data_IF_920523678562
#
_entry.id   IF_920523678562
#
_cell.length_a   1.000
_cell.length_b   1.000
_cell.length_c   1.000
_cell.angle_alpha   90.00
_cell.angle_beta   90.00
_cell.angle_gamma   90.00
#
_symmetry.space_group_name_H-M   'P 1'
#
loop_
_entity.id
_entity.type
_entity.pdbx_description
1 polymer ?
#
# COMPACT_ATOMS: atom_id res chain seq x y z
N UNK A 1 5.03 17.51 -16.81
CA UNK A 1 4.11 16.89 -15.32
C UNK A 1 3.49 18.13 -14.36
N UNK A 2 2.24 18.25 -14.11
CA UNK A 2 2.29 19.85 -13.21
C UNK A 2 2.27 19.22 -11.63
N UNK A 3 3.01 20.56 -10.89
CA UNK A 3 2.90 20.18 -9.27
C UNK A 3 1.62 19.61 -8.82
N UNK A 4 0.16 20.06 -9.10
CA UNK A 4 -0.86 19.87 -9.13
C UNK A 4 -0.90 17.97 -9.09
N UNK A 5 -0.39 17.42 -10.03
CA UNK A 5 -0.32 15.50 -10.28
C UNK A 5 0.56 15.12 -9.86
N UNK A 6 1.76 15.84 -9.66
CA UNK A 6 2.38 15.10 -8.22
C UNK A 6 2.13 15.22 -6.85
N UNK A 7 1.36 15.58 -6.57
CA UNK A 7 0.74 16.24 -4.98
C UNK A 7 -0.32 15.64 -5.12
N UNK A 8 -1.60 14.82 -5.96
CA UNK A 8 -2.26 13.75 -5.99
C UNK A 8 -1.70 12.84 -6.09
N UNK A 9 -0.61 12.09 -6.86
CA UNK A 9 -0.51 11.03 -6.89
C UNK A 9 0.52 10.49 -5.37
N UNK A 10 1.29 11.44 -4.86
CA UNK A 10 1.99 11.43 -3.63
C UNK A 10 0.71 10.97 -2.89
N UNK A 11 -0.66 11.94 -2.46
CA UNK A 11 -1.36 11.38 -1.32
C UNK A 11 -2.21 10.09 -1.62
N UNK A 12 -2.67 9.98 -3.09
CA UNK A 12 -2.73 8.44 -3.42
C UNK A 12 -2.22 7.15 -2.50
N UNK A 13 -0.95 7.62 -3.15
CA UNK A 13 0.24 6.28 -2.80
C UNK A 13 0.14 6.45 -0.95
N UNK A 14 0.37 7.31 -0.29
CA UNK A 14 0.22 8.28 1.14
C UNK A 14 -0.85 6.84 1.43
N UNK A 15 -1.75 7.00 1.28
CA UNK A 15 -3.53 6.43 1.53
C UNK A 15 -3.48 4.83 1.54
N UNK A 16 -2.99 4.55 0.15
CA UNK A 16 -2.24 3.50 -0.23
C UNK A 16 -1.33 2.69 0.95
N UNK A 17 -0.39 2.92 1.70
CA UNK A 17 0.68 2.56 2.67
C UNK A 17 -0.19 2.50 4.10
N UNK A 18 -0.36 3.84 4.44
CA UNK A 18 -1.85 3.56 5.68
C UNK A 18 -2.52 2.73 5.76
N UNK A 19 -3.27 1.96 4.89
CA UNK A 19 -4.18 1.80 4.75
C UNK A 19 -4.20 -0.34 4.91
N UNK A 20 -2.60 -0.28 4.08
CA UNK A 20 -1.98 -1.43 4.19
C UNK A 20 -1.17 -1.90 5.75
N UNK A 21 -0.35 -0.90 6.01
CA UNK A 21 0.51 -0.76 7.64
C UNK A 21 -0.90 -1.28 8.68
N UNK A 22 -1.70 -0.67 8.59
CA UNK A 22 -3.23 -0.89 9.78
C UNK A 22 -3.88 -2.39 9.02
N UNK A 23 -4.20 -2.87 8.38
CA UNK A 23 -4.15 -4.24 7.65
C UNK A 23 -3.15 -5.13 8.53
N UNK A 24 -2.41 -4.36 7.81
CA UNK A 24 -1.22 -5.80 8.13
C UNK A 24 -1.08 -5.88 10.16
N UNK A 25 -1.30 -4.80 10.47
CA UNK A 25 -1.64 -4.62 12.10
C UNK A 25 -2.30 -5.39 12.38
N UNK A 26 -3.54 -4.67 12.27
CA UNK A 26 -4.89 -5.69 12.84
C UNK A 26 -4.67 -7.37 12.68
N UNK A 27 -4.18 -7.19 11.45
CA UNK A 27 -3.91 -9.28 11.20
C UNK A 27 -2.70 -9.95 11.76
N UNK A 28 -2.03 -9.08 12.30
CA UNK A 28 -0.56 -9.70 13.14
C UNK A 28 -0.85 -9.48 14.71
N UNK A 29 -1.88 -8.49 14.85
CA UNK A 29 -1.69 -8.25 17.03
C UNK A 29 -3.02 -7.65 16.95
N UNK A 30 -3.84 -7.95 16.26
CA UNK A 30 -5.31 -7.42 16.12
C UNK A 30 -5.70 -6.33 16.68
N UNK A 31 -4.51 -5.00 16.71
CA UNK A 31 -4.66 -3.57 16.96
C UNK A 31 -3.76 -2.80 15.73
N UNK A 32 -4.37 -1.53 15.32
CA UNK A 32 -3.19 -0.87 14.53
C UNK A 32 -3.59 0.44 15.83
N UNK A 33 -2.05 1.23 16.24
CA UNK A 33 -2.42 2.14 17.07
C UNK A 33 -1.39 3.48 15.75
N UNK A 34 -1.88 4.46 16.42
CA UNK A 34 -0.96 5.49 15.80
C UNK A 34 0.51 5.14 16.07
N UNK A 35 0.93 5.04 17.34
CA UNK A 35 2.58 4.75 17.73
C UNK A 35 3.39 3.74 16.78
N UNK A 36 2.21 2.70 16.44
CA UNK A 36 2.80 1.51 15.33
C UNK A 36 2.83 1.51 14.31
N UNK A 37 2.11 2.95 13.78
CA UNK A 37 2.15 3.16 12.54
C UNK A 37 3.21 3.86 12.09
N UNK A 38 3.31 5.28 13.00
CA UNK A 38 4.40 5.99 13.21
C UNK A 38 5.66 5.35 13.18
N UNK A 39 6.28 4.56 13.74
CA UNK A 39 7.36 3.61 14.11
C UNK A 39 7.64 2.68 12.70
N UNK A 40 6.77 2.14 11.82
CA UNK A 40 6.79 1.13 10.66
C UNK A 40 7.29 2.38 9.41
N UNK A 41 6.50 3.49 9.63
CA UNK A 41 6.69 4.69 8.22
C UNK A 41 7.83 5.52 8.87
N UNK A 42 8.32 5.65 10.00
CA UNK A 42 9.82 6.28 10.36
C UNK A 42 9.38 7.99 10.39
N UNK A 43 7.96 7.90 10.77
CA UNK A 43 7.83 9.41 11.07
C UNK A 43 7.45 9.56 12.29
N UNK A 44 7.43 11.16 12.36
CA UNK A 44 6.70 11.33 14.19
C UNK A 44 5.40 11.24 14.25
N UNK A 45 4.22 11.32 15.93
CA UNK A 45 3.41 10.00 15.55
C UNK A 45 2.33 11.12 15.44
N UNK A 46 2.79 12.70 15.90
CA UNK A 46 1.74 14.27 14.92
C UNK A 46 1.47 13.94 13.38
N UNK A 47 2.19 13.42 13.06
CA UNK A 47 2.33 13.80 11.72
C UNK A 47 1.13 12.47 10.98
N UNK A 48 1.54 11.18 11.80
CA UNK A 48 0.76 10.06 11.48
C UNK A 48 -0.52 10.12 12.01
N UNK A 49 -0.77 11.08 13.12
CA UNK A 49 -2.14 11.50 13.61
C UNK A 49 -3.14 12.27 12.81
N UNK A 50 -2.28 13.34 12.33
CA UNK A 50 -2.64 14.06 11.17
C UNK A 50 -3.34 13.43 10.07
N UNK A 51 -2.56 12.41 9.29
CA UNK A 51 -2.96 11.56 8.17
C UNK A 51 -3.82 10.43 8.27
N UNK A 52 -3.97 10.11 9.31
CA UNK A 52 -5.35 9.09 10.09
C UNK A 52 -6.60 9.96 10.13
N UNK A 53 -6.27 11.62 10.39
CA UNK A 53 -7.44 12.35 10.74
C UNK A 53 -8.12 12.17 9.29
N UNK A 54 -7.53 12.28 8.42
CA UNK A 54 -7.46 12.93 7.31
C UNK A 54 -8.87 11.45 6.54
N UNK A 55 -7.81 10.51 6.66
CA UNK A 55 -8.46 9.41 6.77
C UNK A 55 -9.68 9.16 6.80
N UNK A 56 -9.69 9.16 7.66
CA UNK A 56 -10.88 9.27 8.96
C UNK A 56 -12.42 9.55 8.00
N UNK A 57 -11.64 11.22 7.61
CA UNK A 57 -12.93 11.85 7.21
C UNK A 57 -13.38 11.50 5.63
N UNK A 58 -12.50 10.53 4.95
CA UNK A 58 -12.14 10.34 3.90
C UNK A 58 -13.06 9.02 3.43
N UNK A 59 -13.29 8.49 4.91
CA UNK A 59 -14.20 6.71 4.79
C UNK A 59 -13.12 5.76 5.14
N UNK A 60 -11.88 5.77 4.68
CA UNK A 60 -10.93 5.02 4.73
C UNK A 60 -10.59 4.14 6.39
N UNK A 61 -10.97 4.95 7.02
CA UNK A 61 -10.77 4.33 8.51
C UNK A 61 -11.57 4.89 9.42
N UNK A 62 -11.37 4.15 10.38
CA UNK A 62 -12.52 4.28 11.63
C UNK A 62 -11.49 4.31 12.68
N UNK A 63 -11.71 5.06 13.83
CA UNK A 63 -10.98 4.94 15.19
C UNK A 63 -12.43 5.68 16.03
N UNK A 64 -12.16 4.62 17.35
CA UNK A 64 -13.43 4.91 18.16
C UNK A 64 -12.48 5.53 19.88
N UNK A 65 -12.67 6.29 20.47
CA UNK A 65 -11.79 6.46 21.63
C UNK A 65 -11.66 5.73 22.45
N UNK A 66 -9.92 5.74 22.36
CA UNK A 66 -9.24 4.47 23.68
C UNK A 66 -9.32 2.98 22.85
N UNK A 67 -9.95 3.15 21.42
CA UNK A 67 -9.78 2.08 20.88
C UNK A 67 -8.36 1.98 19.40
N UNK A 68 -8.27 0.77 19.17
CA UNK A 68 -7.43 0.66 17.92
C UNK A 68 -8.14 1.12 16.63
N UNK A 69 -7.73 1.43 15.78
CA UNK A 69 -7.74 1.89 14.31
C UNK A 69 -8.14 1.15 13.71
N UNK A 70 -9.49 1.07 12.67
CA UNK A 70 -9.97 -0.21 11.84
C UNK A 70 -9.80 0.46 10.31
N UNK A 71 -10.10 -0.77 9.49
CA UNK A 71 -10.03 0.03 8.20
C UNK A 71 -12.07 -0.25 8.08
N UNK A 72 -12.44 0.65 7.13
CA UNK A 72 -13.85 0.50 6.97
C UNK A 72 -13.98 -0.38 5.17
N UNK A 73 -15.12 -1.04 4.94
CA UNK A 73 -14.73 -1.44 4.16
C UNK A 73 -14.05 -0.85 2.48
N UNK A 74 -14.22 0.34 2.55
CA UNK A 74 -13.36 1.13 1.32
C UNK A 74 -12.17 1.47 2.14
N UNK A 75 -11.27 0.83 3.13
CA UNK A 75 -10.00 0.63 3.35
C UNK A 75 -9.66 -0.47 3.07
N UNK A 76 -10.20 -1.72 3.58
CA UNK A 76 -10.37 -2.84 3.19
C UNK A 76 -10.35 -2.89 1.89
N UNK A 77 -11.36 -2.70 0.72
CA UNK A 77 -10.69 -2.97 -0.78
C UNK A 77 -9.39 -2.16 -0.80
N UNK A 78 -8.80 -0.78 -0.78
CA UNK A 78 -7.76 -0.25 -1.03
C UNK A 78 -6.81 -1.35 -0.67
N UNK A 79 -6.61 -1.79 0.34
CA UNK A 79 -5.47 -2.51 1.25
C UNK A 79 -5.50 -3.69 0.22
N UNK A 80 -6.17 -4.17 -0.19
CA UNK A 80 -6.61 -5.67 -0.72
C UNK A 80 -5.80 -5.28 -1.90
N UNK A 81 -6.40 -4.09 -2.90
CA UNK A 81 -6.23 -4.05 -4.02
C UNK A 81 -4.48 -3.30 -3.70
N UNK A 82 -4.23 -2.47 -3.32
CA UNK A 82 -3.24 -2.51 -3.04
C UNK A 82 -1.48 -3.49 -3.17
N UNK A 83 -2.20 -4.69 -1.93
CA UNK A 83 -1.34 -5.42 -1.70
C UNK A 83 -1.28 -6.69 -2.91
N UNK A 84 -2.33 -6.83 -3.94
CA UNK A 84 -2.44 -7.48 -5.22
C UNK A 84 -1.34 -6.91 -6.10
N UNK A 85 -1.57 -5.66 -6.31
CA UNK A 85 -0.30 -4.65 -7.52
C UNK A 85 0.76 -5.34 -6.83
N UNK A 86 1.10 -4.56 -5.77
CA UNK A 86 2.31 -4.97 -4.60
C UNK A 86 3.13 -6.61 -5.30
N UNK A 87 2.42 -7.58 -5.19
CA UNK A 87 2.48 -8.97 -5.36
C UNK A 87 3.20 -8.96 -6.61
N UNK A 88 1.66 -8.57 -8.20
CA UNK A 88 1.82 -8.70 -9.43
C UNK A 88 3.57 -7.79 -9.98
N UNK A 89 3.84 -6.52 -9.53
CA UNK A 89 4.92 -6.03 -9.34
C UNK A 89 6.19 -6.89 -9.46
N UNK A 90 6.20 -6.96 -8.02
CA UNK A 90 7.44 -8.03 -7.43
C UNK A 90 7.55 -8.99 -8.05
N UNK A 91 6.84 -9.85 -8.22
CA UNK A 91 6.86 -11.40 -9.01
C UNK A 91 7.12 -10.85 -10.51
N UNK A 92 6.90 -9.71 -10.93
CA UNK A 92 6.75 -9.51 -12.66
C UNK A 92 8.47 -8.85 -12.48
N UNK A 93 8.97 -8.34 -11.58
CA UNK A 93 10.95 -8.31 -11.04
C UNK A 93 11.35 -9.02 -11.58
N UNK A 94 10.78 -9.90 -9.87
CA UNK A 94 11.63 -11.16 -9.98
C UNK A 94 11.95 -12.38 -11.41
N UNK A 95 10.64 -12.54 -12.12
CA UNK A 95 10.76 -13.05 -13.51
C UNK A 95 11.86 -12.00 -14.62
N UNK A 96 12.22 -10.89 -14.01
CA UNK A 96 12.78 -10.64 -15.30
C UNK A 96 14.56 -10.70 -14.65
N UNK A 97 14.62 -11.41 -13.80
CA UNK A 97 16.09 -11.84 -13.03
C UNK A 97 16.33 -11.02 -12.02
N UNK A 98 15.57 -9.73 -11.42
CA UNK A 98 16.25 -9.14 -10.08
C UNK A 98 16.41 -9.70 -8.90
N UNK A 99 17.72 -9.63 -7.97
CA UNK A 99 17.23 -10.00 -6.87
C UNK A 99 16.04 -10.06 -6.03
N UNK A 100 15.66 -10.15 -4.74
CA UNK A 100 14.83 -9.79 -3.49
C UNK A 100 15.07 -8.55 -3.55
N UNK A 101 16.12 -8.03 -2.96
CA UNK A 101 16.41 -6.68 -2.70
C UNK A 101 16.28 -5.74 -3.50
N UNK A 102 16.84 -5.93 -4.67
CA UNK A 102 16.20 -5.09 -5.70
C UNK A 102 15.23 -5.10 -6.23
N UNK A 103 14.08 -5.61 -6.38
CA UNK A 103 12.85 -6.37 -6.97
C UNK A 103 12.09 -5.52 -5.83
N UNK A 104 12.27 -5.93 -3.93
CA UNK A 104 11.67 -5.09 -3.32
C UNK A 104 11.55 -3.56 -2.77
N UNK A 105 12.74 -3.11 -3.81
CA UNK A 105 12.89 -1.65 -3.33
C UNK A 105 11.92 -1.29 -4.29
N UNK A 106 12.28 -1.67 -5.35
CA UNK A 106 11.92 -1.01 -7.57
C UNK A 106 10.25 -1.15 -7.15
N UNK A 107 9.85 -2.46 -6.54
CA UNK A 107 8.62 -2.87 -6.68
C UNK A 107 7.46 -1.79 -5.65
N UNK A 108 8.12 -1.16 -4.51
CA UNK A 108 7.27 0.06 -3.58
C UNK A 108 7.18 1.32 -4.13
N UNK A 109 8.28 1.43 -5.33
CA UNK A 109 7.60 2.73 -6.32
C UNK A 109 7.06 2.80 -7.02
N UNK A 110 7.04 1.41 -8.07
CA UNK A 110 6.25 1.75 -9.18
C UNK A 110 4.84 0.98 -9.34
N UNK A 111 4.61 0.37 -8.18
CA UNK A 111 3.23 -0.70 -7.78
C UNK A 111 2.63 0.65 -7.86
N UNK A 112 2.59 2.02 -7.20
CA UNK A 112 1.86 2.82 -7.13
C UNK A 112 1.19 3.84 -8.51
N UNK A 113 2.16 3.91 -9.46
CA UNK A 113 2.52 4.67 -10.37
C UNK A 113 2.26 3.69 -11.92
N UNK A 114 1.74 2.41 -11.95
CA UNK A 114 1.78 1.46 -12.91
C UNK A 114 0.16 1.67 -13.30
N UNK A 115 -0.11 1.91 -14.52
CA UNK A 115 -1.65 1.87 -14.93
C UNK A 115 -2.27 0.39 -14.97
N UNK A 116 -3.90 0.02 -15.14
CA UNK A 116 -4.26 -1.37 -15.25
C UNK A 116 -3.81 -1.71 -16.28
N UNK A 117 -4.08 -0.78 -17.12
CA UNK A 117 -3.44 -2.05 -18.55
C UNK A 117 -1.65 -2.31 -18.69
N UNK A 118 -0.92 -1.68 -17.86
CA UNK A 118 0.06 -2.30 -17.45
C UNK A 118 0.45 -3.05 -17.00
N UNK A 119 -0.12 -2.95 -15.52
CA UNK A 119 -0.28 -3.90 -14.65
C UNK A 119 -0.81 -5.58 -15.29
N UNK A 120 -2.16 -5.72 -16.13
CA UNK A 120 -2.74 -7.01 -16.49
C UNK A 120 -1.64 -7.63 -17.27
N UNK A 121 -0.78 -6.65 -18.18
CA UNK A 121 0.33 -7.64 -18.98
C UNK A 121 1.14 -8.21 -17.81
N UNK A 122 1.54 -7.36 -17.00
CA UNK A 122 2.71 -8.02 -16.14
C UNK A 122 2.17 -9.13 -15.57
N UNK A 123 0.42 -9.45 -15.08
CA UNK A 123 -0.01 -10.57 -14.67
C UNK A 123 -0.02 -11.16 -15.46
N UNK A 124 -0.35 -11.65 -16.90
CA UNK A 124 -0.15 -12.48 -18.17
C UNK A 124 1.42 -13.15 -18.60
N UNK A 125 2.47 -11.77 -17.74
CA UNK A 125 3.63 -12.55 -18.21
C UNK A 125 3.82 -13.23 -17.07
N UNK A 126 3.28 -12.94 -15.91
CA UNK A 126 3.89 -13.82 -14.45
C UNK A 126 3.17 -15.28 -14.84
N UNK A 127 1.70 -15.14 -15.20
CA UNK A 127 1.23 -16.64 -15.49
C UNK A 127 1.83 -17.51 -16.76
N UNK A 128 2.52 -16.92 -17.56
CA UNK A 128 3.02 -17.28 -19.00
C UNK A 128 4.51 -17.81 -18.16
N UNK A 129 5.16 -17.08 -17.33
CA UNK A 129 6.88 -17.90 -16.97
C UNK A 129 6.46 -19.14 -16.34
N UNK A 130 5.05 -18.98 -15.12
CA UNK A 130 4.82 -19.87 -13.99
C UNK A 130 4.76 -21.71 -15.24
N UNK A 131 4.11 -21.90 -16.32
CA UNK A 131 3.40 -22.52 -17.40
C UNK A 131 4.90 -23.21 -17.95
N UNK A 132 5.59 -22.52 -18.08
CA UNK A 132 7.04 -22.82 -18.42
C UNK A 132 7.84 -23.94 -17.82
N UNK A 133 7.78 -23.86 -16.65
CA UNK A 133 8.60 -24.63 -15.66
C UNK A 133 7.01 -25.58 -14.92
#
# INVERSE_FOLDING_TARGET
>A
MSFKKVRDAHKTENTEDYCEIIGDLLNATGEARIVDIANKLGIAQATANKTVKRLQTQGYLKKEPYRSIFLTLKGQELASTSKKRHITVLTFLKNLGLDNKTAEADAEGIEHHVSQKTLKKMEQFNKKKLNFF
#
